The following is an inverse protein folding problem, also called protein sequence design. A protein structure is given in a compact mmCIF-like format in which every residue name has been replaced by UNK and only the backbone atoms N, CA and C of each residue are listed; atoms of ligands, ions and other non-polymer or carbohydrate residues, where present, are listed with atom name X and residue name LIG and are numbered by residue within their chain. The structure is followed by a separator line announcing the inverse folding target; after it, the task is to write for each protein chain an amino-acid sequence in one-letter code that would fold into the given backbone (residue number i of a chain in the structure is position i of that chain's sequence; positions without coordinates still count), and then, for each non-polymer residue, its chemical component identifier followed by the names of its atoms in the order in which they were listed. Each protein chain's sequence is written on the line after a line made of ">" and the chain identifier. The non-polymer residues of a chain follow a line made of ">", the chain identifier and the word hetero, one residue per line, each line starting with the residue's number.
data_IF_500360910693
#
_entry.id   IF_500360910693
#
_cell.length_a   1.000
_cell.length_b   1.000
_cell.length_c   1.000
_cell.angle_alpha   90.00
_cell.angle_beta   90.00
_cell.angle_gamma   90.00
#
_symmetry.space_group_name_H-M   'P 1'
#
loop_
_entity.id
_entity.type
_entity.pdbx_description
1 polymer ?
#
# COMPACT_ATOMS: atom_id res chain seq x y z
N UNK A 1 -11.70 16.99 -1.58
CA UNK A 1 -12.11 17.85 -0.97
C UNK A 1 -13.36 17.74 -0.48
N UNK A 2 -14.20 18.85 -1.06
CA UNK A 2 -15.56 19.17 0.04
C UNK A 2 -16.41 17.54 0.31
N UNK A 3 -16.01 16.57 0.63
CA UNK A 3 -16.58 15.30 1.14
C UNK A 3 -15.65 15.12 2.31
N UNK A 4 -14.34 15.32 1.94
CA UNK A 4 -13.61 14.83 3.48
C UNK A 4 -13.91 16.19 4.69
N UNK A 5 -14.09 17.23 4.19
CA UNK A 5 -14.11 18.34 5.45
C UNK A 5 -15.58 17.78 6.37
N UNK A 6 -16.40 16.93 5.99
CA UNK A 6 -17.47 16.34 7.03
C UNK A 6 -17.36 15.14 7.42
N UNK A 7 -16.22 14.19 6.52
CA UNK A 7 -15.74 12.82 7.35
C UNK A 7 -15.17 12.87 8.93
N UNK A 8 -15.99 12.15 9.11
CA UNK A 8 -14.88 11.68 10.41
C UNK A 8 -13.63 10.95 10.41
N UNK A 9 -13.57 9.93 9.41
CA UNK A 9 -12.03 9.26 8.88
C UNK A 9 -12.85 9.15 7.37
N UNK A 10 -11.88 8.76 6.94
CA UNK A 10 -11.19 8.90 5.09
C UNK A 10 -10.75 7.30 5.56
N UNK A 11 -11.06 6.44 4.47
CA UNK A 11 -9.91 5.15 4.09
C UNK A 11 -10.36 4.91 3.09
N UNK A 12 -8.81 4.44 3.20
CA UNK A 12 -8.03 4.23 1.78
C UNK A 12 -8.51 2.14 1.70
N UNK A 13 -9.07 1.74 1.34
CA UNK A 13 -9.66 0.55 1.49
C UNK A 13 -9.32 -0.66 0.22
N UNK A 14 -8.62 -0.05 -1.04
CA UNK A 14 -8.13 -0.93 -1.91
C UNK A 14 -6.96 -0.22 -2.81
N UNK A 15 -6.14 -0.88 -3.40
CA UNK A 15 -4.93 -0.56 -4.27
C UNK A 15 -4.09 -0.26 -4.10
N UNK A 16 -2.96 0.96 -4.13
CA UNK A 16 -1.59 0.49 -3.72
C UNK A 16 -0.94 1.95 -3.87
N UNK A 17 0.15 2.54 -4.14
CA UNK A 17 1.00 3.78 -4.18
C UNK A 17 1.10 3.93 -6.02
N UNK A 18 -0.27 3.40 -6.50
CA UNK A 18 0.23 2.95 -8.11
C UNK A 18 0.20 4.72 -8.96
N UNK A 19 -0.58 5.59 -8.15
CA UNK A 19 -0.68 7.05 -8.95
C UNK A 19 -0.75 7.97 -7.64
N UNK A 20 -0.18 8.85 -8.11
CA UNK A 20 -0.32 10.18 -7.04
C UNK A 20 -1.44 11.37 -7.66
N UNK A 21 -2.01 11.98 -6.73
CA UNK A 21 -3.46 12.48 -6.78
C UNK A 21 -2.56 14.07 -6.27
N UNK A 22 -2.89 15.28 -6.52
CA UNK A 22 -2.91 15.95 -6.28
C UNK A 22 -3.61 17.12 -5.42
N UNK A 23 -3.91 17.77 -4.02
CA UNK A 23 -4.40 18.34 -3.44
C UNK A 23 -3.93 19.99 -3.17
N UNK A 24 -4.84 20.77 -3.48
CA UNK A 24 -4.25 22.22 -3.53
C UNK A 24 -5.09 22.81 -1.97
N UNK A 25 -4.56 22.84 -1.48
CA UNK A 25 -5.63 23.38 0.33
C UNK A 25 -4.61 25.01 0.37
N UNK A 26 -5.20 25.55 0.64
CA UNK A 26 -5.08 26.98 0.86
C UNK A 26 -4.18 27.63 0.26
N UNK A 27 -3.50 27.50 -1.00
CA UNK A 27 -2.90 27.42 -2.47
C UNK A 27 -1.29 26.55 -2.08
N UNK A 28 -1.26 25.78 -1.10
CA UNK A 28 -0.35 24.86 -0.78
C UNK A 28 -0.66 23.06 -1.45
N UNK A 29 0.44 23.02 -2.43
CA UNK A 29 0.42 21.71 -3.25
C UNK A 29 1.18 20.65 -2.28
N UNK A 30 0.16 19.54 -2.20
CA UNK A 30 0.27 18.64 -1.48
C UNK A 30 0.25 17.14 -2.56
N UNK A 31 1.09 16.01 -2.52
CA UNK A 31 0.83 15.08 -3.30
C UNK A 31 0.69 13.72 -2.48
N UNK A 32 -0.52 13.28 -2.87
CA UNK A 32 -0.81 11.39 -1.68
C UNK A 32 -0.55 10.53 -2.90
N UNK A 33 0.21 9.69 -2.31
CA UNK A 33 0.11 8.31 -3.49
C UNK A 33 -0.61 7.20 -2.45
N UNK A 34 -0.31 7.10 -1.35
CA UNK A 34 -1.26 5.90 -0.50
C UNK A 34 -1.92 6.46 1.02
N UNK A 35 -1.40 7.42 1.64
CA UNK A 35 -2.10 8.38 2.94
C UNK A 35 -3.18 8.91 2.40
N UNK A 36 -4.19 8.49 2.82
CA UNK A 36 -6.03 9.29 2.45
C UNK A 36 -5.60 10.54 2.68
N UNK A 37 -6.14 11.65 1.45
CA UNK A 37 -6.51 12.58 1.85
C UNK A 37 -6.96 13.61 2.93
N UNK A 38 -7.56 13.26 3.76
CA UNK A 38 -8.31 13.37 4.96
C UNK A 38 -6.81 13.58 5.97
N UNK A 39 -5.80 13.04 5.55
CA UNK A 39 -4.48 13.81 6.56
C UNK A 39 -4.70 15.04 6.53
N UNK A 40 -4.74 15.65 5.23
CA UNK A 40 -4.73 17.08 5.04
C UNK A 40 -5.81 18.17 5.86
N UNK A 41 -6.78 17.40 6.25
CA UNK A 41 -7.98 18.15 7.21
C UNK A 41 -7.61 17.48 8.73
N UNK A 42 -7.53 19.07 9.37
CA UNK A 42 -7.56 18.67 10.97
C UNK A 42 -8.55 17.90 11.84
N UNK A 43 -8.18 17.39 12.54
CA UNK A 43 -9.53 16.35 12.94
C UNK A 43 -10.02 14.83 12.40
N UNK A 44 -9.30 15.27 11.06
CA UNK A 44 -9.93 13.82 10.18
C UNK A 44 -9.27 12.44 10.64
N UNK A 45 -9.47 11.33 10.85
CA UNK A 45 -8.95 10.11 11.24
C UNK A 45 -8.34 9.82 9.50
N UNK A 46 -7.19 9.08 9.42
CA UNK A 46 -6.88 8.70 8.21
C UNK A 46 -6.98 6.92 8.49
N UNK A 47 -7.81 6.16 7.30
CA UNK A 47 -7.11 4.58 7.76
C UNK A 47 -6.17 4.07 6.32
N UNK A 48 -5.86 3.27 6.76
CA UNK A 48 -5.45 2.24 5.70
C UNK A 48 -5.77 0.85 5.77
N UNK A 49 -7.07 0.31 5.02
CA UNK A 49 -7.73 -1.03 5.14
C UNK A 49 -6.77 -2.06 4.47
N UNK A 50 -7.48 -3.06 4.92
CA UNK A 50 -6.86 -4.39 4.46
C UNK A 50 -7.01 -4.88 2.61
N UNK A 51 -7.90 -3.92 1.90
CA UNK A 51 -7.58 -3.61 0.79
C UNK A 51 -6.77 -3.46 0.09
N UNK A 52 -5.91 -2.49 0.42
CA UNK A 52 -4.52 -1.99 0.11
C UNK A 52 -3.30 -3.37 0.01
N UNK A 53 -2.67 -3.16 -0.88
CA UNK A 53 -1.46 -3.26 -0.67
C UNK A 53 -0.15 -2.69 -0.84
N UNK A 54 0.56 -2.40 0.19
CA UNK A 54 1.31 -1.58 1.06
C UNK A 54 2.95 -1.80 1.13
N UNK A 55 3.24 -0.92 -0.29
CA UNK A 55 5.00 -0.39 0.29
C UNK A 55 4.68 0.36 1.53
N UNK A 56 6.11 -0.19 2.49
CA UNK A 56 6.37 0.67 3.52
C UNK A 56 7.29 1.72 3.60
N UNK A 57 8.25 1.78 2.42
CA UNK A 57 9.18 2.80 1.63
C UNK A 57 8.57 3.64 1.46
N UNK A 58 7.30 3.46 0.53
CA UNK A 58 6.67 4.62 -0.08
C UNK A 58 5.73 5.48 1.00
N UNK A 59 5.27 4.54 2.31
CA UNK A 59 3.99 4.66 3.13
C UNK A 59 5.44 5.91 4.23
N UNK A 60 6.51 5.25 4.76
CA UNK A 60 7.43 6.26 5.33
C UNK A 60 7.59 7.25 4.84
N UNK A 61 7.91 7.86 3.85
CA UNK A 61 8.33 8.70 2.83
C UNK A 61 7.38 9.38 2.55
N UNK A 62 6.06 9.26 2.67
CA UNK A 62 5.19 10.31 2.56
C UNK A 62 4.85 10.77 3.79
N UNK A 63 4.65 10.48 4.66
CA UNK A 63 4.49 10.40 6.11
C UNK A 63 5.61 11.50 6.28
N UNK A 64 7.02 11.26 6.17
CA UNK A 64 8.02 11.99 6.86
C UNK A 64 8.05 13.16 6.00
N UNK A 65 7.57 13.13 4.66
CA UNK A 65 7.12 14.28 3.93
C UNK A 65 5.61 15.96 4.38
N UNK A 66 4.87 14.82 4.97
CA UNK A 66 4.01 15.27 5.67
C UNK A 66 4.57 15.67 7.04
N UNK A 67 5.27 14.87 7.30
CA UNK A 67 5.31 15.68 8.72
C UNK A 67 6.15 16.61 8.41
N UNK A 68 6.82 16.99 8.07
CA UNK A 68 8.12 18.04 7.63
C UNK A 68 7.07 19.09 7.44
N UNK A 69 5.87 19.51 6.67
CA UNK A 69 4.50 19.99 6.85
C UNK A 69 3.97 20.27 7.98
N UNK A 70 4.50 20.11 8.43
CA UNK A 70 3.73 20.49 10.16
C UNK A 70 2.48 19.40 10.17
N UNK A 71 2.27 18.21 9.64
CA UNK A 71 0.99 17.85 9.64
C UNK A 71 1.16 16.30 10.23
N UNK A 72 0.34 16.19 11.48
CA UNK A 72 -0.04 15.62 12.63
C UNK A 72 -0.44 13.77 12.08
N UNK A 73 0.85 12.94 11.57
CA UNK A 73 0.14 12.01 11.00
C UNK A 73 0.55 10.88 12.16
N UNK A 74 1.45 10.64 12.73
CA UNK A 74 1.31 9.34 13.48
C UNK A 74 -0.14 9.63 14.27
N UNK A 75 -0.46 10.75 14.43
CA UNK A 75 -1.77 10.63 15.73
C UNK A 75 -3.05 10.36 15.24
N UNK A 76 -3.03 10.30 13.69
CA UNK A 76 -4.25 10.52 12.70
C UNK A 76 -4.16 9.52 12.30
N UNK A 77 -3.29 8.92 11.42
CA UNK A 77 -2.85 7.13 10.63
C UNK A 77 -2.97 6.26 11.58
N UNK A 78 -4.14 5.49 10.62
CA UNK A 78 -4.14 4.06 11.36
C UNK A 78 -3.99 2.81 9.97
N UNK A 79 -3.13 2.24 10.40
CA UNK A 79 -3.07 1.23 9.13
C UNK A 79 -3.50 -0.33 9.44
N UNK A 80 -4.13 -1.04 8.64
CA UNK A 80 -4.33 -2.36 9.30
C UNK A 80 -3.46 -3.53 9.54
N UNK A 81 -3.40 -4.07 10.08
CA UNK A 81 -2.28 -5.42 10.47
C UNK A 81 -2.60 -6.50 9.26
N UNK A 82 -3.56 -6.56 8.87
CA UNK A 82 -3.70 -7.51 7.40
C UNK A 82 -3.57 -6.99 6.19
N UNK A 83 -2.81 -5.97 6.02
CA UNK A 83 -2.50 -5.40 4.67
C UNK A 83 -1.58 -6.32 4.18
N UNK A 84 -1.58 -6.49 3.17
CA UNK A 84 -0.31 -7.08 2.15
C UNK A 84 1.04 -6.39 1.38
N UNK A 85 1.93 -7.08 2.30
CA UNK A 85 3.10 -6.08 1.69
C UNK A 85 3.53 -6.12 0.22
N UNK A 86 4.00 -4.83 -0.39
CA UNK A 86 4.79 -4.99 -1.67
C UNK A 86 6.26 -5.06 -1.36
N UNK A 87 6.71 -6.51 -1.82
CA UNK A 87 8.07 -6.47 -1.39
C UNK A 87 9.25 -6.11 -2.85
N UNK A 88 10.22 -5.89 -2.81
CA UNK A 88 11.16 -5.65 -3.71
C UNK A 88 11.23 -6.59 -4.70
N UNK A 89 10.97 -7.87 -4.62
CA UNK A 89 10.54 -9.13 -5.40
C UNK A 89 8.89 -8.78 -6.50
N UNK A 90 8.42 -8.33 -5.70
CA UNK A 90 6.43 -7.90 -6.45
C UNK A 90 7.22 -6.74 -7.65
N UNK A 91 7.93 -5.64 -7.55
CA UNK A 91 8.44 -5.06 -7.84
C UNK A 91 9.44 -5.32 -9.49
N UNK A 92 10.41 -6.15 -9.01
CA UNK A 92 11.49 -6.84 -9.97
C UNK A 92 10.26 -8.01 -10.88
N UNK A 93 9.15 -8.52 -10.33
CA UNK A 93 8.39 -9.49 -11.29
C UNK A 93 7.45 -8.23 -12.08
N UNK A 94 6.57 -7.07 -12.01
CA UNK A 94 6.03 -6.46 -12.25
C UNK A 94 7.24 -5.94 -13.72
N UNK A 95 8.63 -5.38 -13.50
CA UNK A 95 9.27 -5.07 -14.65
C UNK A 95 9.66 -6.17 -15.73
N UNK A 96 9.99 -7.42 -15.17
CA UNK A 96 10.32 -8.60 -15.58
C UNK A 96 9.14 -8.82 -16.14
N UNK A 97 7.78 -9.10 -16.26
CA UNK A 97 6.54 -9.30 -17.16
C UNK A 97 6.41 -8.24 -18.02
N UNK A 98 6.37 -6.94 -17.99
CA UNK A 98 6.23 -6.09 -19.01
C UNK A 98 7.81 -5.74 -20.29
N UNK A 99 8.79 -6.03 -19.83
CA UNK A 99 9.98 -6.81 -20.40
C UNK A 99 9.75 -7.45 -21.23
N UNK A 100 9.25 -9.10 -20.72
CA UNK A 100 8.77 -9.81 -21.45
C UNK A 100 7.67 -9.89 -22.95
N UNK A 101 6.39 -8.55 -22.05
CA UNK A 101 5.80 -8.95 -23.32
C UNK A 101 6.12 -7.72 -24.51
N UNK A 102 7.39 -7.06 -24.23
CA UNK A 102 7.88 -6.18 -25.30
C UNK A 102 6.48 -5.11 -26.08
N UNK A 103 6.01 -5.06 -27.14
CA UNK A 103 5.20 -4.86 -27.79
C UNK A 103 3.41 -5.02 -26.96
N UNK A 104 3.65 -5.51 -26.48
CA UNK A 104 2.62 -6.36 -25.91
C UNK A 104 1.84 -5.60 -24.21
N UNK A 105 3.51 -5.03 -23.76
CA UNK A 105 3.38 -4.67 -22.78
C UNK A 105 1.79 -3.52 -22.23
N UNK A 106 1.38 -3.46 -21.21
CA UNK A 106 0.41 -3.43 -20.59
C UNK A 106 0.63 -1.90 -19.97
N UNK A 107 1.87 -1.95 -19.59
CA UNK A 107 2.37 -0.05 -19.47
C UNK A 107 1.50 -0.20 -18.06
N UNK A 108 2.17 -1.19 -17.01
CA UNK A 108 2.13 -1.02 -15.64
C UNK A 108 3.30 0.08 -15.06
N UNK A 109 2.74 0.46 -14.18
CA UNK A 109 3.39 1.87 -13.18
C UNK A 109 5.22 1.03 -12.83
N UNK A 110 5.33 -0.20 -12.94
CA UNK A 110 6.26 -1.14 -12.43
C UNK A 110 6.42 -1.23 -11.38
N UNK A 111 5.55 -0.61 -10.07
CA UNK A 111 5.74 -0.73 -8.43
C UNK A 111 4.73 -2.31 -7.46
N UNK A 112 4.59 -2.83 -8.95
CA UNK A 112 4.44 -4.38 -7.88
C UNK A 112 3.34 -4.28 -7.42
N UNK A 113 2.11 -3.81 -7.68
CA UNK A 113 0.62 -3.74 -7.40
C UNK A 113 0.37 -4.97 -7.75
N UNK A 114 0.35 -5.21 -8.95
CA UNK A 114 -0.22 -6.58 -9.51
C UNK A 114 0.43 -7.51 -8.71
N UNK A 115 1.78 -8.66 -8.93
CA UNK A 115 1.93 -9.38 -8.02
C UNK A 115 1.76 -9.35 -6.72
N UNK A 116 1.91 -8.46 -5.73
CA UNK A 116 1.48 -8.34 -4.57
C UNK A 116 -0.20 -8.77 -4.49
N UNK A 117 -1.01 -8.12 -5.03
CA UNK A 117 -2.33 -8.79 -5.08
C UNK A 117 -2.45 -10.44 -5.75
N UNK A 118 -1.72 -10.86 -6.67
CA UNK A 118 -1.80 -11.97 -7.20
C UNK A 118 -1.27 -12.89 -5.71
N UNK A 119 0.02 -12.29 -4.90
CA UNK A 119 0.20 -12.92 -3.56
C UNK A 119 -1.03 -13.06 -2.47
N UNK A 120 -1.47 -11.83 -2.70
CA UNK A 120 -2.69 -11.84 -1.64
C UNK A 120 -3.92 -12.91 -1.45
N UNK A 121 -4.30 -12.93 -2.60
CA UNK A 121 -5.13 -13.79 -3.30
C UNK A 121 -4.46 -15.57 -3.32
N UNK A 122 -3.11 -15.74 -3.69
CA UNK A 122 -2.80 -17.05 -3.38
C UNK A 122 -2.47 -17.34 -1.64
N UNK A 123 -3.25 -16.41 -1.03
CA UNK A 123 -2.60 -16.42 0.41
C UNK A 123 -0.91 -17.11 0.33
N UNK A 124 0.35 -16.59 -0.09
CA UNK A 124 1.15 -16.49 0.34
C UNK A 124 1.93 -15.31 1.17
N UNK A 125 1.42 -14.29 0.49
CA UNK A 125 1.45 -12.63 0.69
C UNK A 125 1.81 -12.24 2.41
N UNK A 126 3.07 -11.49 2.22
CA UNK A 126 3.47 -11.61 3.74
C UNK A 126 2.90 -10.21 4.16
N UNK A 127 2.62 -10.22 5.55
CA UNK A 127 1.77 -8.94 6.10
C UNK A 127 1.95 -8.24 6.97
N UNK A 128 1.53 -6.54 7.13
CA UNK A 128 1.71 -6.27 8.23
C UNK A 128 2.12 -6.72 9.56
N UNK A 129 1.14 -7.44 10.36
CA UNK A 129 0.97 -8.52 11.40
C UNK A 129 2.76 -9.07 11.53
N UNK A 130 3.10 -9.66 10.47
CA UNK A 130 4.07 -10.72 9.96
C UNK A 130 4.88 -9.90 10.55
N UNK A 131 5.56 -8.71 10.86
CA UNK A 131 6.79 -8.06 11.03
C UNK A 131 6.98 -7.89 12.28
N UNK A 132 6.12 -8.02 13.22
CA UNK A 132 6.44 -7.92 14.73
C UNK A 132 6.78 -9.30 15.23
N UNK A 133 6.50 -10.01 14.59
CA UNK A 133 7.43 -11.78 14.99
C UNK A 133 8.28 -12.22 13.79
N UNK A 134 9.84 -11.65 14.21
CA UNK A 134 10.75 -12.11 13.36
C UNK A 134 10.99 -13.68 12.61
N UNK A 135 10.27 -14.48 13.25
CA UNK A 135 10.80 -15.56 13.37
C UNK A 135 9.95 -16.26 11.79
N UNK A 136 8.50 -15.65 12.36
CA UNK A 136 7.49 -15.93 11.13
C UNK A 136 7.25 -15.04 9.75
N UNK A 137 8.20 -13.73 10.26
CA UNK A 137 8.87 -13.21 9.13
C UNK A 137 9.55 -13.84 7.99
N UNK A 138 10.39 -13.95 8.95
CA UNK A 138 11.80 -14.98 7.80
C UNK A 138 11.41 -15.77 7.26
N UNK A 139 10.38 -16.86 8.16
CA UNK A 139 9.98 -18.25 7.85
C UNK A 139 8.95 -17.79 6.10
N UNK A 140 8.03 -17.24 6.14
CA UNK A 140 7.13 -16.41 5.12
C UNK A 140 7.72 -15.55 3.64
N UNK A 141 8.74 -14.59 4.32
CA UNK A 141 9.96 -14.02 3.49
C UNK A 141 10.37 -15.02 2.54
N UNK A 142 11.00 -15.76 3.39
CA UNK A 142 11.92 -17.13 2.80
C UNK A 142 11.15 -17.98 1.80
N UNK A 143 9.90 -18.34 2.12
CA UNK A 143 8.78 -19.43 1.39
C UNK A 143 8.45 -18.28 -0.27
N UNK A 144 8.30 -16.56 -0.22
CA UNK A 144 7.98 -16.09 -0.93
C UNK A 144 8.91 -15.60 -1.68
N UNK A 145 10.25 -15.80 -1.48
CA UNK A 145 11.14 -15.07 -2.02
C UNK A 145 11.95 -16.78 -2.97
N UNK A 146 11.87 -17.50 -2.47
CA UNK A 146 12.21 -19.03 -3.19
C UNK A 146 11.58 -18.93 -4.72
N UNK A 147 10.02 -18.84 -3.96
CA UNK A 147 9.54 -18.77 -5.42
C UNK A 147 9.81 -17.14 -6.62
N UNK A 148 9.47 -16.51 -5.89
CA UNK A 148 9.30 -15.14 -6.97
C UNK A 148 11.06 -15.26 -7.50
N UNK A 149 12.16 -15.71 -6.48
CA UNK A 149 13.59 -15.92 -7.07
C UNK A 149 13.35 -16.76 -8.35
N UNK A 150 13.04 -18.03 -7.98
CA UNK A 150 12.73 -19.10 -9.12
C UNK A 150 11.87 -18.27 -10.41
N UNK A 151 10.97 -17.74 -10.50
CA UNK A 151 10.25 -17.05 -11.38
C UNK A 151 11.29 -16.18 -12.20
N UNK A 152 11.97 -14.99 -11.80
CA UNK A 152 12.87 -14.59 -12.07
C UNK A 152 14.20 -14.79 -12.59
N UNK A 153 14.90 -15.73 -12.26
CA UNK A 153 16.21 -16.25 -12.55
C UNK A 153 15.54 -17.21 -13.68
N UNK A 154 15.19 -17.94 -13.55
CA UNK A 154 14.81 -19.54 -14.35
C UNK A 154 13.54 -19.06 -15.79
N UNK A 155 12.47 -18.43 -15.42
CA UNK A 155 11.16 -18.00 -16.59
C UNK A 155 12.01 -16.71 -17.18
N UNK A 156 12.35 -15.63 -16.13
CA UNK A 156 12.77 -14.32 -16.72
C UNK A 156 13.93 -14.00 -17.34
N UNK A 157 15.01 -15.02 -17.19
CA UNK A 157 15.89 -14.47 -16.71
C UNK A 157 16.70 -13.21 -16.57
N UNK A 158 16.01 -12.61 -14.92
CA UNK A 158 16.34 -11.71 -14.53
C UNK A 158 16.83 -11.66 -12.84
N UNK A 159 17.57 -10.43 -12.41
CA UNK A 159 18.13 -10.63 -11.11
C UNK A 159 17.13 -10.82 -9.96
N UNK A 160 17.63 -11.56 -9.01
CA UNK A 160 16.88 -12.55 -8.00
C UNK A 160 17.25 -11.13 -6.87
N UNK A 161 16.45 -11.66 -5.41
CA UNK A 161 16.40 -10.42 -4.60
C UNK A 161 16.70 -11.33 -3.79
N UNK A 162 17.51 -10.39 -2.82
CA UNK A 162 18.36 -11.04 -1.94
C UNK A 162 17.49 -10.75 -0.64
N UNK A 163 17.70 -12.21 0.04
CA UNK A 163 16.71 -12.73 1.38
C UNK A 163 17.32 -11.49 2.47
N UNK A 164 17.79 -11.72 2.79
CA UNK A 164 19.01 -10.71 3.94
C UNK A 164 18.65 -9.69 4.33
N UNK A 165 19.13 -8.73 3.18
CA UNK A 165 18.59 -7.41 2.58
C UNK A 165 17.23 -7.24 2.91
N UNK A 166 16.05 -8.03 2.56
CA UNK A 166 14.86 -7.69 2.32
C UNK A 166 14.16 -7.95 3.59
N UNK A 167 14.57 -8.19 4.23
CA UNK A 167 14.90 -9.18 6.23
C UNK A 167 15.03 -8.06 6.44
N UNK A 168 15.94 -7.34 6.35
CA UNK A 168 16.39 -6.50 8.14
C UNK A 168 15.59 -5.01 7.11
N UNK A 169 15.78 -4.67 6.16
CA UNK A 169 15.12 -3.53 5.72
C UNK A 169 13.47 -3.51 6.03
N UNK A 170 12.29 -4.92 6.05
CA UNK A 170 11.27 -4.80 6.65
C UNK A 170 11.21 -4.97 8.45
N UNK A 171 12.43 -5.43 8.86
CA UNK A 171 12.73 -4.97 10.44
C UNK A 171 12.56 -3.76 10.88
N UNK A 172 13.50 -2.70 10.29
CA UNK A 172 13.45 -1.65 10.13
C UNK A 172 12.37 -0.77 10.05
N UNK A 173 11.57 -1.06 9.46
CA UNK A 173 10.45 -0.13 8.80
C UNK A 173 9.37 -0.62 9.33
N UNK A 174 9.04 -1.79 10.03
CA UNK A 174 8.26 -2.57 10.74
C UNK A 174 8.16 -1.88 12.46
N UNK A 175 9.07 -1.44 12.78
CA UNK A 175 9.45 -0.51 13.63
C UNK A 175 8.98 0.86 13.93
N UNK A 176 8.82 1.29 12.80
CA UNK A 176 8.63 2.73 12.51
C UNK A 176 7.21 2.98 12.20
N UNK A 177 6.52 1.96 11.51
CA UNK A 177 5.25 1.85 11.17
C UNK A 177 3.89 1.63 12.57
N UNK A 178 4.91 0.47 13.82
CA UNK A 178 4.29 -0.25 14.80
C UNK A 178 3.34 0.45 15.52
N UNK A 179 3.26 2.09 15.61
CA UNK A 179 2.50 2.75 16.88
C UNK A 179 1.36 3.11 15.62
N UNK A 180 1.26 3.01 14.17
CA UNK A 180 0.24 3.50 13.25
C UNK A 180 -0.83 1.99 13.40
N UNK A 181 -0.04 0.76 13.96
CA UNK A 181 -0.71 -0.53 13.40
C UNK A 181 -1.72 -0.49 14.27
N UNK A 182 -3.37 -0.59 13.74
CA UNK A 182 -4.81 -1.04 14.52
C UNK A 182 -5.70 -1.93 14.08
N UNK A 183 -6.67 -2.03 14.48
CA UNK A 183 -7.74 -2.74 14.01
C UNK A 183 -8.58 -2.18 13.80
N UNK A 184 -8.56 -1.39 12.10
CA UNK A 184 -9.06 -0.55 11.50
C UNK A 184 -10.41 -0.91 10.93
N UNK A 185 -11.22 -2.10 11.03
CA UNK A 185 -12.50 -2.34 11.16
C UNK A 185 -12.96 -2.12 12.15
N UNK A 186 -12.85 -2.43 13.76
CA UNK A 186 -13.36 -1.93 14.96
C UNK A 186 -13.04 -0.23 15.25
N UNK A 187 -12.23 0.32 14.20
CA UNK A 187 -12.41 1.77 14.38
C UNK A 187 -13.12 2.31 13.55
N UNK A 188 -13.78 1.76 12.63
CA UNK A 188 -14.26 1.69 11.78
C UNK A 188 -15.63 2.00 12.39
N UNK A 189 -15.87 0.56 12.75
CA UNK A 189 -17.17 0.30 13.91
C UNK A 189 -17.58 1.66 14.78
N UNK A 190 -16.57 1.55 15.75
CA UNK A 190 -16.66 2.81 16.85
C UNK A 190 -16.73 3.99 16.13
N UNK A 191 -16.20 4.69 14.98
CA UNK A 191 -16.97 5.44 14.45
C UNK A 191 -18.46 5.94 13.68
N UNK A 192 -18.90 4.69 13.37
CA UNK A 192 -20.44 4.72 12.70
C UNK A 192 -21.11 4.64 14.04
N UNK A 193 -20.57 3.78 15.23
CA UNK A 193 -21.88 3.93 16.81
C UNK A 193 -21.66 5.38 17.25
N UNK A 194 -20.59 6.16 16.82
CA UNK A 194 -21.07 7.86 17.02
C UNK A 194 -21.50 8.12 16.20
N UNK A 195 -21.94 7.74 15.24
CA UNK A 195 -22.99 8.56 14.15
C UNK A 195 -21.86 9.55 13.34
N UNK A 196 -20.47 8.99 13.09
CA UNK A 196 -19.47 9.69 12.65
C UNK A 196 -19.75 9.72 10.88
N UNK A 197 -19.24 10.33 10.50
CA UNK A 197 -19.55 10.11 8.33
C UNK A 197 -18.14 9.50 8.34
N UNK A 198 -18.32 8.43 7.60
CA UNK A 198 -17.16 7.85 6.97
C UNK A 198 -16.92 8.30 4.92
N UNK A 199 -15.39 7.82 4.66
CA UNK A 199 -15.57 8.33 3.64
C UNK A 199 -14.80 7.46 3.18
N UNK A 200 -14.79 6.42 1.84
CA UNK A 200 -14.33 5.62 1.53
C UNK A 200 -13.46 6.45 0.42
N UNK A 201 -12.30 6.42 0.00
CA UNK A 201 -11.49 6.60 -1.07
C UNK A 201 -11.28 5.49 -1.85
N UNK A 202 -11.05 5.61 -3.25
CA UNK A 202 -10.66 4.89 -4.23
C UNK A 202 -9.04 4.83 -4.63
N UNK A 203 -8.36 3.81 -5.28
CA UNK A 203 -7.32 4.20 -5.39
C UNK A 203 -6.61 4.68 -6.64
N UNK A 204 -7.96 4.89 -7.30
CA UNK A 204 -7.83 4.85 -9.40
C UNK A 204 -9.51 5.14 -9.24
N UNK A 205 -9.44 5.79 -10.71
CA UNK A 205 -10.58 6.14 -11.01
C UNK A 205 -11.42 4.49 -11.81
N UNK A 206 -12.83 4.92 -11.89
CA UNK A 206 -13.31 4.15 -12.77
C UNK A 206 -13.40 3.21 -13.63
N UNK A 207 -12.36 3.65 -14.60
CA UNK A 207 -12.60 3.49 -15.61
C UNK A 207 -11.10 2.27 -15.49
N UNK A 208 -10.40 2.49 -14.85
CA UNK A 208 -9.49 1.57 -14.27
C UNK A 208 -9.53 0.62 -13.46
N UNK A 209 -10.53 0.58 -12.76
CA UNK A 209 -11.29 -0.89 -11.87
C UNK A 209 -11.42 -2.04 -12.78
N UNK A 210 -11.02 -3.35 -11.64
CA UNK A 210 -10.58 -4.51 -12.47
C UNK A 210 -11.73 -5.27 -13.16
N UNK A 211 -13.37 -4.92 -12.84
CA UNK A 211 -13.93 -5.38 -13.32
C UNK A 211 -14.91 -4.59 -14.08
N UNK A 212 -14.90 -3.49 -13.89
CA UNK A 212 -15.86 -2.30 -14.64
C UNK A 212 -15.03 -1.65 -15.47
N UNK A 213 -13.79 -1.29 -15.64
CA UNK A 213 -12.79 -0.55 -16.24
C UNK A 213 -12.59 -1.47 -17.99
N UNK A 214 -11.72 -0.73 -18.08
CA UNK A 214 -11.26 -0.98 -19.73
C UNK A 214 -9.82 -1.98 -19.76
N UNK A 215 -10.20 -3.48 -19.35
CA UNK A 215 -9.21 -4.38 -19.03
C UNK A 215 -9.06 -4.49 -20.72
N UNK A 216 -7.76 -5.20 -20.52
CA UNK A 216 -6.61 -5.77 -19.92
C UNK A 216 -5.88 -3.99 -19.09
N UNK A 217 -6.35 -2.99 -19.55
CA UNK A 217 -5.80 -1.43 -18.99
C UNK A 217 -6.16 -1.59 -18.02
N UNK A 218 -5.81 -1.77 -16.77
CA UNK A 218 -6.38 -1.26 -15.14
C UNK A 218 -6.02 -1.66 -14.31
N UNK A 219 -5.90 -1.52 -13.13
CA UNK A 219 -5.05 -0.88 -12.10
C UNK A 219 -5.43 -2.36 -10.97
#
# INVERSE_FOLDING_TARGET
>A
DLLTERAAAVVRFQGGHNAGHTLVIDGAKTVLSLIPSGILHPGVHCLIGNGVVLSLEALLREADALVQKGVAVYDRLGVSPNCALILPSHIALDRARERAQGVNAIGTTGRGIGPAYEDKVARRAVRVADLFQRDRLAARLGEVLDFHNFMLSRYFSAETVDFQRVLEDLVAQGERIQPLVQDVSERLRAEMRRGGNLLFEGAQGALLDNDVGTYPFVT
#
